data_IF_751854477960
#
_entry.id   IF_751854477960
#
_cell.length_a   1.000
_cell.length_b   1.000
_cell.length_c   1.000
_cell.angle_alpha   90.00
_cell.angle_beta   90.00
_cell.angle_gamma   90.00
#
_symmetry.space_group_name_H-M   'P 1'
#
loop_
_entity.id
_entity.type
_entity.pdbx_description
1 polymer ?
#
# COMPACT_ATOMS: atom_id res chain seq x y z
N UNK A 1 -8.83 -48.77 13.78
CA UNK A 1 -9.07 -47.49 14.56
C UNK A 1 -8.57 -46.10 14.24
N UNK A 2 -9.49 -45.37 14.24
CA UNK A 2 -9.30 -44.34 13.73
C UNK A 2 -8.60 -43.17 14.93
N UNK A 3 -7.37 -42.42 14.43
CA UNK A 3 -7.59 -40.76 14.66
C UNK A 3 -6.83 -41.08 16.31
N UNK A 4 -5.54 -40.12 16.65
CA UNK A 4 -6.40 -38.66 16.17
C UNK A 4 -4.73 -37.83 16.09
N UNK A 5 -4.47 -36.94 14.83
CA UNK A 5 -3.27 -35.99 14.49
C UNK A 5 -3.27 -34.88 15.67
N UNK A 6 -2.87 -35.05 16.94
CA UNK A 6 -2.95 -33.73 17.15
C UNK A 6 -2.05 -32.49 17.34
N UNK A 7 -2.04 -31.85 15.91
CA UNK A 7 -1.69 -30.24 16.73
C UNK A 7 -0.61 -29.70 16.33
N UNK A 8 0.76 -30.11 15.69
CA UNK A 8 1.44 -29.20 15.29
C UNK A 8 1.26 -27.84 15.73
N UNK A 9 1.02 -26.91 16.97
CA UNK A 9 1.10 -25.62 16.85
C UNK A 9 2.18 -25.10 16.03
N UNK A 10 1.86 -24.95 14.81
CA UNK A 10 2.75 -24.14 14.31
C UNK A 10 2.65 -22.29 14.89
N UNK A 11 3.49 -22.15 15.75
CA UNK A 11 3.30 -21.12 16.18
C UNK A 11 3.74 -20.20 15.14
N UNK A 12 3.15 -19.45 14.54
CA UNK A 12 3.27 -18.39 13.22
C UNK A 12 4.23 -17.18 14.00
N UNK A 13 5.66 -17.54 12.87
CA UNK A 13 6.74 -16.50 13.51
C UNK A 13 5.48 -14.97 12.95
N UNK A 14 5.26 -14.05 13.64
CA UNK A 14 4.66 -12.69 13.34
C UNK A 14 5.93 -12.61 13.97
N UNK A 15 6.96 -11.58 12.95
CA UNK A 15 7.59 -10.62 12.92
C UNK A 15 8.91 -10.88 14.03
N UNK A 16 9.78 -11.54 13.95
CA UNK A 16 10.78 -11.13 13.98
C UNK A 16 11.03 -9.80 14.15
N UNK A 17 10.31 -8.62 14.72
CA UNK A 17 10.87 -7.33 14.71
C UNK A 17 12.02 -6.75 14.88
N UNK A 18 13.10 -6.37 13.77
CA UNK A 18 13.80 -5.82 13.38
C UNK A 18 14.47 -5.53 15.40
N UNK A 19 15.76 -6.16 15.50
CA UNK A 19 15.93 -6.09 16.24
C UNK A 19 16.16 -4.87 17.14
N UNK A 20 15.31 -4.38 18.28
CA UNK A 20 15.20 -3.48 19.13
C UNK A 20 16.64 -3.11 19.38
N UNK A 21 17.42 -2.38 18.45
CA UNK A 21 18.11 -1.28 18.82
C UNK A 21 18.01 -0.87 20.23
N UNK A 22 18.73 -0.67 20.80
CA UNK A 22 18.82 -0.19 22.58
C UNK A 22 19.15 1.01 22.49
N UNK A 23 17.23 1.60 22.18
CA UNK A 23 17.39 3.35 22.62
C UNK A 23 17.52 3.39 23.97
N UNK A 24 18.97 3.09 24.01
CA UNK A 24 18.94 3.95 25.86
C UNK A 24 18.89 5.28 25.70
N UNK A 25 18.14 5.89 26.79
CA UNK A 25 17.71 7.07 26.67
C UNK A 25 19.29 7.42 26.64
N UNK A 26 19.70 8.36 26.26
CA UNK A 26 20.77 9.08 26.14
C UNK A 26 21.07 9.06 27.89
N UNK A 27 22.37 8.77 28.70
CA UNK A 27 22.42 8.70 29.69
C UNK A 27 22.76 7.65 30.76
N UNK A 28 21.70 6.80 30.28
CA UNK A 28 21.47 5.51 31.38
C UNK A 28 22.46 4.15 30.73
N UNK A 29 22.86 3.16 31.09
CA UNK A 29 23.61 2.42 31.57
C UNK A 29 22.72 0.76 30.93
N UNK A 30 23.16 0.39 29.62
CA UNK A 30 22.57 -0.67 29.22
C UNK A 30 23.25 -1.87 29.55
N UNK A 31 22.94 -2.90 29.13
CA UNK A 31 22.53 -4.37 30.05
C UNK A 31 24.34 -4.52 29.74
N UNK A 32 24.57 -4.54 28.76
CA UNK A 32 26.10 -4.98 28.41
C UNK A 32 26.95 -3.65 29.56
N UNK A 33 26.99 -2.73 29.89
CA UNK A 33 27.57 -1.94 30.51
C UNK A 33 27.97 -2.67 31.95
N UNK A 34 29.39 -2.47 32.27
CA UNK A 34 29.67 -2.75 34.05
C UNK A 34 29.46 -1.88 34.78
N UNK A 35 28.35 -2.52 35.64
CA UNK A 35 28.48 -1.31 36.94
C UNK A 35 29.88 -1.03 37.34
N UNK A 36 29.95 0.50 38.50
CA UNK A 36 30.94 0.66 38.66
C UNK A 36 31.48 0.03 39.80
N UNK A 37 32.29 0.51 40.04
CA UNK A 37 32.87 -0.36 41.02
C UNK A 37 32.77 0.07 41.98
N UNK A 38 32.39 1.32 42.89
CA UNK A 38 31.79 1.52 43.74
C UNK A 38 30.43 1.26 44.07
N UNK A 39 29.50 0.59 43.06
CA UNK A 39 28.43 -0.15 43.32
C UNK A 39 28.66 -1.36 43.42
N UNK A 40 29.26 -2.13 43.00
CA UNK A 40 29.51 -3.84 42.56
C UNK A 40 28.88 -4.30 44.42
N UNK A 41 29.75 -3.84 45.13
CA UNK A 41 29.48 -4.22 46.86
C UNK A 41 28.09 -3.66 47.29
N UNK A 42 27.58 -2.67 46.77
CA UNK A 42 26.60 -1.76 47.57
C UNK A 42 25.37 -2.72 47.41
N UNK A 43 24.75 -2.94 48.34
CA UNK A 43 23.03 -3.26 48.99
C UNK A 43 22.55 -2.28 49.30
N UNK A 44 21.20 -2.11 49.21
CA UNK A 44 20.29 -1.13 49.64
C UNK A 44 19.81 -1.70 50.55
N UNK A 45 20.03 -0.79 51.53
CA UNK A 45 19.55 -1.41 52.87
C UNK A 45 18.15 -0.53 53.43
N UNK A 46 17.50 -1.20 53.97
CA UNK A 46 15.54 -0.26 53.72
C UNK A 46 16.03 0.49 54.74
N UNK A 47 15.14 1.82 55.13
CA UNK A 47 14.94 2.37 55.97
C UNK A 47 14.51 2.28 56.92
N UNK A 48 14.64 2.75 58.45
CA UNK A 48 14.07 2.10 59.49
C UNK A 48 12.41 2.71 59.10
N UNK A 49 11.23 1.72 59.93
CA UNK A 49 10.02 1.79 59.61
C UNK A 49 9.08 1.91 60.70
N UNK A 50 8.49 2.74 61.26
CA UNK A 50 7.48 3.14 62.83
C UNK A 50 6.26 2.02 61.94
N UNK A 51 6.27 1.11 62.60
CA UNK A 51 4.90 0.20 62.65
C UNK A 51 3.58 0.69 62.62
N UNK A 52 3.29 1.52 63.59
CA UNK A 52 1.44 2.34 63.66
C UNK A 52 1.63 3.45 62.34
N UNK A 53 2.24 3.87 61.76
CA UNK A 53 2.69 4.95 60.93
C UNK A 53 2.94 3.71 59.63
N UNK A 54 3.08 2.80 59.57
CA UNK A 54 3.10 1.79 58.35
C UNK A 54 1.88 1.36 57.97
N UNK A 55 1.03 0.76 59.24
CA UNK A 55 -0.67 0.06 59.39
C UNK A 55 -1.14 1.02 58.56
N UNK A 56 -1.19 2.54 59.12
CA UNK A 56 -1.64 3.18 58.55
C UNK A 56 -1.88 3.85 57.22
N UNK A 57 -0.78 3.98 56.91
CA UNK A 57 -0.76 3.82 55.15
C UNK A 57 -0.79 2.80 54.66
N UNK A 58 -0.68 1.59 54.90
CA UNK A 58 -1.32 0.59 54.20
C UNK A 58 -2.60 0.40 53.98
N UNK A 59 -3.22 0.67 55.02
CA UNK A 59 -4.54 0.52 54.58
C UNK A 59 -5.12 1.86 53.89
N UNK A 60 -4.37 3.07 54.09
CA UNK A 60 -5.05 4.42 53.32
C UNK A 60 -4.70 3.82 51.67
N UNK A 61 -3.59 3.37 51.82
CA UNK A 61 -3.35 2.98 50.19
C UNK A 61 -4.17 1.69 49.29
N UNK A 62 -4.63 0.98 50.49
CA UNK A 62 -5.62 0.00 49.93
C UNK A 62 -7.20 1.24 49.84
N UNK A 63 -7.35 1.56 50.61
CA UNK A 63 -8.58 2.34 50.51
C UNK A 63 -8.46 2.91 49.34
N UNK A 64 -7.52 3.93 49.04
CA UNK A 64 -6.92 4.72 48.03
C UNK A 64 -7.09 4.07 46.58
N UNK A 65 -6.05 2.92 46.64
CA UNK A 65 -6.50 2.24 45.17
C UNK A 65 -7.49 1.52 45.00
N UNK A 66 -8.89 1.16 45.91
CA UNK A 66 -10.02 0.42 45.81
C UNK A 66 -10.77 1.48 44.76
N UNK A 67 -10.82 2.96 45.66
CA UNK A 67 -11.51 4.08 44.94
C UNK A 67 -11.35 4.64 43.45
N UNK A 68 -10.02 4.33 42.97
CA UNK A 68 -9.27 4.44 41.97
C UNK A 68 -9.32 3.35 40.80
N UNK A 69 -9.62 2.46 41.19
CA UNK A 69 -9.69 0.97 40.59
C UNK A 69 -11.31 1.05 40.14
N UNK A 70 -12.13 1.36 41.32
CA UNK A 70 -13.57 1.30 40.93
C UNK A 70 -13.59 2.41 39.97
N UNK A 71 -13.34 3.96 39.95
CA UNK A 71 -13.36 4.84 39.03
C UNK A 71 -12.73 4.52 37.64
N UNK A 72 -11.56 3.81 37.37
CA UNK A 72 -11.13 4.01 36.21
C UNK A 72 -12.21 2.36 35.56
N UNK A 73 -12.49 1.66 35.71
CA UNK A 73 -14.18 0.93 35.19
C UNK A 73 -14.91 1.64 34.96
N UNK A 74 -15.38 2.44 35.89
CA UNK A 74 -16.48 3.38 35.47
C UNK A 74 -16.15 4.43 33.93
N UNK A 75 -14.81 5.32 34.25
CA UNK A 75 -14.72 5.84 33.31
C UNK A 75 -14.27 4.83 32.16
N UNK A 76 -13.76 3.57 32.40
CA UNK A 76 -13.59 2.36 30.36
C UNK A 76 -15.32 2.23 30.48
N UNK A 77 -16.13 2.07 30.94
CA UNK A 77 -17.40 1.82 30.45
C UNK A 77 -18.00 2.93 29.98
N UNK A 78 -17.83 4.23 30.07
CA UNK A 78 -18.62 5.63 29.72
C UNK A 78 -17.58 5.52 28.18
N UNK A 79 -16.31 4.88 27.98
CA UNK A 79 -16.25 5.31 26.66
C UNK A 79 -16.05 4.03 26.03
N UNK A 80 -16.48 2.88 26.78
CA UNK A 80 -17.19 1.85 26.01
C UNK A 80 -18.35 2.38 25.45
N UNK A 81 -19.42 2.91 26.30
CA UNK A 81 -20.89 3.36 25.32
C UNK A 81 -20.70 4.43 24.64
N UNK A 82 -19.53 5.41 24.71
CA UNK A 82 -19.58 6.34 24.17
C UNK A 82 -19.44 6.12 22.74
N UNK A 83 -18.48 4.59 22.62
CA UNK A 83 -18.00 3.88 21.19
C UNK A 83 -19.06 3.11 20.56
N UNK A 84 -19.63 2.52 22.02
CA UNK A 84 -21.27 1.80 21.22
C UNK A 84 -22.33 2.14 21.36
N UNK A 85 -22.64 3.71 21.81
CA UNK A 85 -24.15 4.64 21.54
C UNK A 85 -24.01 4.90 20.16
N UNK A 86 -24.05 4.44 19.37
CA UNK A 86 -25.08 4.33 18.06
C UNK A 86 -25.02 5.30 17.37
N UNK A 87 -23.92 6.17 17.09
CA UNK A 87 -23.94 7.40 16.14
C UNK A 87 -23.26 6.84 14.91
N UNK A 88 -21.60 5.88 15.54
CA UNK A 88 -21.55 5.70 14.93
C UNK A 88 -21.34 4.66 13.93
N UNK A 89 -22.53 3.10 14.65
CA UNK A 89 -23.22 2.39 13.76
C UNK A 89 -23.91 2.96 12.52
N UNK A 90 -25.29 4.22 12.84
CA UNK A 90 -26.14 4.47 11.86
C UNK A 90 -25.11 5.29 10.73
N UNK A 91 -23.96 5.92 11.51
CA UNK A 91 -23.33 7.07 10.11
C UNK A 91 -22.40 5.62 9.62
N UNK A 92 -22.16 4.81 9.95
CA UNK A 92 -21.41 3.79 8.83
C UNK A 92 -22.47 3.06 7.92
N UNK A 93 -23.68 2.68 8.38
CA UNK A 93 -24.93 2.24 7.08
C UNK A 93 -24.83 3.44 6.44
N UNK A 94 -25.11 4.23 7.19
CA UNK A 94 -25.74 5.58 5.80
C UNK A 94 -24.61 6.19 4.83
N UNK A 95 -23.34 6.33 5.48
CA UNK A 95 -21.90 6.23 4.58
C UNK A 95 -21.58 5.12 3.20
N UNK A 96 -22.00 3.87 4.16
CA UNK A 96 -22.25 2.58 3.06
C UNK A 96 -23.02 2.94 2.30
N UNK A 97 -24.46 3.18 2.44
CA UNK A 97 -25.56 3.59 1.23
C UNK A 97 -24.99 4.61 0.26
N UNK A 98 -24.81 5.79 0.83
CA UNK A 98 -24.57 6.83 0.11
C UNK A 98 -23.22 6.46 -0.71
N UNK A 99 -22.39 5.71 -0.19
CA UNK A 99 -21.60 5.12 -0.99
C UNK A 99 -21.63 4.21 -2.63
N UNK A 100 -22.50 3.13 -1.56
CA UNK A 100 -23.49 2.46 -2.86
C UNK A 100 -23.58 3.29 -4.05
N UNK A 101 -24.51 4.50 -3.35
CA UNK A 101 -25.44 5.31 -4.15
C UNK A 101 -24.63 6.03 -5.30
N UNK A 102 -23.72 6.59 -5.00
CA UNK A 102 -22.45 6.76 -5.27
C UNK A 102 -21.52 6.17 -6.59
N UNK A 103 -21.33 5.06 -6.43
CA UNK A 103 -20.87 4.11 -7.06
C UNK A 103 -21.69 3.32 -8.41
N UNK A 104 -22.87 3.71 -8.28
CA UNK A 104 -24.23 3.55 -8.93
C UNK A 104 -24.12 4.65 -10.06
N UNK A 105 -24.22 5.80 -9.46
CA UNK A 105 -24.17 6.73 -10.17
C UNK A 105 -22.91 7.10 -11.45
N UNK A 106 -21.60 6.62 -10.49
CA UNK A 106 -20.54 6.58 -11.32
C UNK A 106 -20.53 5.76 -12.80
N UNK A 107 -21.17 4.39 -12.79
CA UNK A 107 -21.03 3.65 -13.20
C UNK A 107 -22.00 3.55 -14.45
N UNK A 108 -23.62 4.48 -13.85
CA UNK A 108 -24.43 4.92 -14.89
C UNK A 108 -23.33 5.70 -16.29
N UNK A 109 -23.01 7.15 -15.22
CA UNK A 109 -22.08 8.02 -16.49
C UNK A 109 -21.43 7.74 -17.17
N UNK A 110 -20.23 6.49 -16.75
CA UNK A 110 -19.31 5.97 -17.68
C UNK A 110 -19.71 5.10 -18.35
N UNK A 111 -21.23 4.38 -18.56
CA UNK A 111 -21.46 3.38 -19.57
C UNK A 111 -22.08 4.80 -20.68
N UNK A 112 -22.61 6.26 -20.11
CA UNK A 112 -22.98 6.81 -21.02
C UNK A 112 -21.85 7.51 -21.75
N UNK A 113 -20.78 8.01 -21.15
CA UNK A 113 -19.27 8.39 -21.38
C UNK A 113 -18.57 7.41 -22.73
N UNK A 114 -18.85 5.67 -22.17
CA UNK A 114 -18.61 4.47 -23.13
C UNK A 114 -19.53 4.71 -24.52
N UNK A 115 -20.40 5.05 -24.52
CA UNK A 115 -20.95 4.57 -25.78
C UNK A 115 -21.01 6.04 -26.71
N UNK A 116 -20.93 7.12 -26.09
CA UNK A 116 -20.24 8.34 -26.76
C UNK A 116 -18.89 7.97 -27.23
N UNK A 117 -18.22 7.20 -26.36
CA UNK A 117 -16.68 7.06 -27.07
C UNK A 117 -17.13 6.62 -28.38
N UNK A 118 -17.51 5.16 -28.12
CA UNK A 118 -18.07 4.58 -29.44
C UNK A 118 -18.62 5.05 -30.86
N UNK A 119 -19.65 5.91 -30.03
CA UNK A 119 -19.71 7.05 -31.66
C UNK A 119 -18.83 7.32 -31.95
N UNK A 120 -18.23 8.40 -31.39
CA UNK A 120 -16.75 9.14 -31.89
C UNK A 120 -15.81 7.98 -32.64
N UNK A 121 -15.78 6.55 -31.95
CA UNK A 121 -14.57 5.96 -32.61
C UNK A 121 -14.79 5.33 -34.03
N UNK A 122 -16.54 5.49 -34.07
CA UNK A 122 -17.09 4.77 -35.58
C UNK A 122 -16.96 6.11 -36.30
N UNK A 123 -17.01 7.57 -36.13
CA UNK A 123 -16.96 8.63 -36.97
C UNK A 123 -15.55 8.97 -37.59
N UNK A 124 -14.53 8.41 -36.38
CA UNK A 124 -12.67 8.55 -36.77
C UNK A 124 -12.39 7.19 -37.44
N UNK A 125 -13.06 5.98 -37.62
CA UNK A 125 -12.69 4.90 -37.88
C UNK A 125 -12.45 4.83 -39.89
N UNK A 126 -13.73 5.49 -40.42
CA UNK A 126 -13.23 5.72 -41.94
C UNK A 126 -12.62 7.09 -41.98
N UNK A 127 -12.49 8.26 -41.20
CA UNK A 127 -11.39 9.05 -41.97
C UNK A 127 -10.25 8.70 -41.33
N UNK A 128 -9.78 7.61 -40.91
CA UNK A 128 -8.29 7.06 -40.50
C UNK A 128 -7.72 5.94 -41.57
N UNK A 129 -9.30 5.16 -41.97
CA UNK A 129 -8.86 4.75 -42.91
C UNK A 129 -8.55 5.24 -44.67
N UNK A 130 -9.06 6.08 -44.61
CA UNK A 130 -9.15 7.36 -46.04
C UNK A 130 -7.66 7.72 -45.31
N UNK A 131 -7.04 8.08 -44.47
CA UNK A 131 -5.90 9.22 -44.60
C UNK A 131 -4.94 7.97 -44.74
N UNK A 132 -4.71 6.69 -44.06
CA UNK A 132 -3.73 5.83 -43.91
C UNK A 132 -3.72 5.25 -45.95
N UNK A 133 -5.14 4.98 -46.83
CA UNK A 133 -5.16 4.52 -47.99
C UNK A 133 -4.53 5.82 -48.67
N UNK A 134 -4.56 7.00 -48.31
CA UNK A 134 -4.10 8.30 -49.10
C UNK A 134 -2.09 7.98 -48.58
N UNK A 135 -1.94 7.37 -47.75
CA UNK A 135 -0.59 7.78 -46.89
C UNK A 135 -0.30 6.32 -48.13
N UNK A 136 -0.70 5.68 -47.93
CA UNK A 136 0.07 4.38 -48.86
C UNK A 136 -0.42 4.22 -50.10
N UNK A 137 -0.85 5.07 -51.06
CA UNK A 137 -0.61 5.33 -52.28
C UNK A 137 0.21 6.37 -52.66
N UNK A 138 0.30 7.31 -51.87
CA UNK A 138 1.49 8.20 -51.74
C UNK A 138 2.88 7.49 -51.71
N UNK A 139 2.99 6.85 -51.02
CA UNK A 139 4.02 5.68 -50.25
C UNK A 139 4.64 5.23 -51.74
N UNK A 140 3.30 4.18 -52.37
CA UNK A 140 3.63 3.19 -53.36
C UNK A 140 3.91 4.05 -54.58
N UNK A 141 3.37 5.03 -54.54
CA UNK A 141 3.38 5.92 -56.16
C UNK A 141 5.18 6.46 -55.92
N UNK A 142 5.25 6.97 -54.42
CA UNK A 142 7.05 7.10 -54.61
C UNK A 142 7.73 6.61 -54.99
N UNK A 143 7.76 5.32 -54.91
CA UNK A 143 8.61 3.38 -54.40
C UNK A 143 8.50 3.50 -55.82
N UNK A 144 7.48 3.11 -56.79
CA UNK A 144 7.13 2.84 -57.70
C UNK A 144 8.16 3.69 -59.24
N UNK A 145 7.80 5.00 -58.68
CA UNK A 145 8.81 5.95 -59.54
C UNK A 145 10.37 5.84 -59.07
N UNK A 146 11.01 5.95 -57.79
CA UNK A 146 12.22 5.75 -57.36
C UNK A 146 12.51 4.34 -58.30
N UNK A 147 12.23 3.40 -58.71
CA UNK A 147 11.99 2.26 -58.99
C UNK A 147 12.49 2.03 -60.12
N UNK A 148 11.37 2.44 -61.17
CA UNK A 148 11.53 3.06 -62.05
C UNK A 148 12.63 3.51 -62.97
N UNK A 149 13.00 4.69 -61.88
CA UNK A 149 14.13 6.27 -62.46
C UNK A 149 15.12 5.03 -62.27
N UNK A 150 15.55 4.04 -61.28
CA UNK A 150 16.64 2.89 -60.92
C UNK A 150 17.01 2.17 -61.74
N UNK A 151 15.79 1.71 -62.34
CA UNK A 151 15.68 0.24 -63.65
C UNK A 151 16.29 1.92 -64.96
N UNK A 152 15.84 2.18 -65.21
CA UNK A 152 15.87 3.02 -66.35
C UNK A 152 17.57 3.57 -66.49
N UNK A 153 18.15 3.82 -65.62
CA UNK A 153 19.68 4.05 -65.20
C UNK A 153 20.30 3.05 -65.38
N UNK A 154 20.09 2.04 -64.99
CA UNK A 154 20.18 0.55 -65.57
C UNK A 154 20.46 0.00 -66.83
N UNK A 155 19.31 0.43 -67.08
CA UNK A 155 19.09 0.25 -68.79
C UNK A 155 20.20 0.85 -69.68
N UNK A 156 20.15 2.19 -69.78
CA UNK A 156 21.31 3.17 -70.29
C UNK A 156 22.60 2.78 -69.91
N UNK A 157 22.59 1.97 -68.63
CA UNK A 157 23.86 1.84 -68.42
C UNK A 157 24.65 0.61 -69.37
N UNK A 158 23.23 -0.44 -69.39
CA UNK A 158 23.73 -2.10 -70.46
C UNK A 158 23.34 -1.38 -71.88
N UNK A 159 23.16 -0.10 -71.87
CA UNK A 159 22.96 0.43 -73.66
C UNK A 159 24.54 0.65 -73.86
N UNK A 160 24.81 1.46 -73.06
CA UNK A 160 26.47 2.20 -73.12
C UNK A 160 27.71 0.58 -73.51
N UNK A 161 27.26 -0.28 -72.12
CA UNK A 161 27.74 -1.58 -72.30
C UNK A 161 27.81 -2.27 -73.62
N UNK A 162 26.50 -2.41 -73.68
CA UNK A 162 26.64 -2.89 -75.04
C UNK A 162 27.05 -2.76 -76.41
N UNK A 163 27.50 -1.64 -76.41
CA UNK A 163 28.32 -0.82 -77.74
C UNK A 163 30.25 -1.46 -77.64
N UNK A 164 30.10 -2.40 -76.48
CA UNK A 164 31.69 -2.73 -76.02
C UNK A 164 31.73 -4.20 -76.51
N UNK A 165 30.34 -4.73 -76.40
CA UNK A 165 30.50 -6.16 -76.71
C UNK A 165 30.97 -6.63 -78.11
N UNK A 166 31.78 -7.50 -78.56
CA UNK A 166 32.47 -8.13 -79.42
C UNK A 166 31.23 -8.64 -80.29
N UNK A 167 30.78 -8.59 -81.53
CA UNK A 167 29.58 -8.58 -82.10
C UNK A 167 30.37 -9.64 -83.41
#
# INVERSE_FOLDING_TARGET
>A
MLGTLSRLRVRSARGRGSGCYCCSRRGSKTRHDPPAKSKVGRVATPPPVDPVESFVLTKRGRQYCQTVRALRLEVRKKVHEARARGLAGRKALENATEHHELMARNQAENRLLHELRKARLRQEAPEQEQRHAEEEEAQWAGEAQAWAQLKEREALQLQEEAKNFIT
#
